data_IF_533820896398
#
_entry.id   IF_533820896398
#
_cell.length_a   1.000
_cell.length_b   1.000
_cell.length_c   1.000
_cell.angle_alpha   90.00
_cell.angle_beta   90.00
_cell.angle_gamma   90.00
#
_symmetry.space_group_name_H-M   'P 1'
#
loop_
_entity.id
_entity.type
_entity.pdbx_description
1 polymer ?
#
# COMPACT_ATOMS: atom_id res chain seq x y z
N UNK A 1 -7.09 -7.64 14.51
CA UNK A 1 -6.55 -6.94 13.32
C UNK A 1 -6.83 -6.52 11.96
N UNK A 2 -7.43 -5.63 11.55
CA UNK A 2 -7.62 -5.27 10.41
C UNK A 2 -6.61 -5.73 9.08
N UNK A 3 -7.18 -6.76 8.12
CA UNK A 3 -6.13 -6.95 6.77
C UNK A 3 -6.89 -6.88 5.83
N UNK A 4 -6.25 -6.23 4.22
CA UNK A 4 -6.57 -5.92 3.22
C UNK A 4 -6.26 -7.33 2.98
N UNK A 5 -6.74 -7.81 1.66
CA UNK A 5 -6.30 -8.08 0.61
C UNK A 5 -6.71 -8.17 -0.62
N UNK A 6 -5.63 -8.04 -1.59
CA UNK A 6 -6.11 -8.25 -2.82
C UNK A 6 -7.17 -9.38 -2.67
N UNK A 7 -7.34 -9.44 -4.67
CA UNK A 7 -8.03 -10.61 -5.26
C UNK A 7 -7.71 -12.08 -5.19
N UNK A 8 -6.23 -12.09 -5.04
CA UNK A 8 -5.58 -12.83 -5.25
C UNK A 8 -5.77 -13.51 -3.87
N UNK A 9 -6.09 -13.19 -3.06
CA UNK A 9 -5.73 -13.50 -1.52
C UNK A 9 -7.20 -14.58 -1.35
N UNK A 10 -8.35 -14.87 -2.03
CA UNK A 10 -9.57 -15.29 -2.21
C UNK A 10 -9.53 -16.52 -1.66
N UNK A 11 -10.12 -16.45 -0.47
CA UNK A 11 -10.22 -17.75 -0.11
C UNK A 11 -8.94 -18.21 1.32
N UNK A 12 -8.20 -17.29 1.50
CA UNK A 12 -7.24 -16.94 2.60
C UNK A 12 -8.03 -17.50 4.05
N UNK A 13 -9.04 -16.57 3.90
CA UNK A 13 -9.65 -16.75 5.47
C UNK A 13 -10.70 -18.23 6.01
N UNK A 14 -10.29 -18.77 4.86
CA UNK A 14 -10.19 -20.49 5.12
C UNK A 14 -9.45 -21.41 5.08
N UNK A 15 -7.85 -20.98 5.03
CA UNK A 15 -6.88 -21.36 5.22
C UNK A 15 -6.27 -20.97 6.63
N UNK A 16 -6.74 -20.04 7.17
CA UNK A 16 -6.14 -19.48 8.30
C UNK A 16 -6.84 -19.70 9.58
N UNK A 17 -6.00 -20.81 10.33
CA UNK A 17 -6.26 -21.42 11.74
C UNK A 17 -6.79 -20.78 12.54
N UNK A 18 -6.69 -19.53 13.07
CA UNK A 18 -7.20 -18.95 14.07
C UNK A 18 -7.64 -17.13 13.93
N UNK A 19 -9.15 -17.35 12.85
CA UNK A 19 -9.71 -16.06 12.10
C UNK A 19 -10.53 -15.08 13.06
N UNK A 20 -10.22 -15.91 14.54
CA UNK A 20 -10.59 -14.49 15.67
C UNK A 20 -9.20 -13.72 15.93
N UNK A 21 -8.10 -13.14 15.49
CA UNK A 21 -6.90 -12.58 15.19
C UNK A 21 -7.29 -11.31 14.70
N UNK A 22 -8.02 -11.65 13.64
CA UNK A 22 -7.96 -10.96 12.20
C UNK A 22 -9.50 -10.49 11.47
N UNK A 23 -9.11 -9.33 11.11
CA UNK A 23 -10.98 -9.10 10.51
C UNK A 23 -10.56 -9.34 8.87
N UNK A 24 -10.89 -10.09 7.54
CA UNK A 24 -10.13 -10.15 6.61
C UNK A 24 -11.13 -9.69 5.67
N UNK A 25 -10.95 -8.08 5.07
CA UNK A 25 -11.54 -7.48 3.70
C UNK A 25 -10.61 -7.56 2.77
N UNK A 26 -11.48 -8.67 1.79
CA UNK A 26 -10.88 -9.04 0.34
C UNK A 26 -11.92 -8.61 -0.87
N UNK A 27 -11.61 -8.30 -1.71
CA UNK A 27 -12.35 -8.15 -3.17
C UNK A 27 -13.00 -9.22 -3.36
N UNK A 28 -14.37 -9.76 -3.35
CA UNK A 28 -14.70 -10.71 -3.50
C UNK A 28 -15.28 -11.01 -5.19
N UNK A 29 -15.31 -11.66 -5.76
CA UNK A 29 -15.44 -12.49 -6.73
C UNK A 29 -16.74 -12.04 -7.46
N UNK A 30 -17.44 -12.14 -8.65
CA UNK A 30 -18.74 -11.91 -9.28
C UNK A 30 -19.38 -13.87 -8.82
N UNK A 31 -18.66 -14.87 -8.52
CA UNK A 31 -19.48 -15.79 -8.44
C UNK A 31 -19.43 -16.02 -7.17
N UNK A 32 -19.41 -15.14 -5.77
CA UNK A 32 -19.43 -14.82 -4.29
C UNK A 32 -20.25 -14.20 -3.73
N UNK A 33 -20.11 -13.73 -2.32
CA UNK A 33 -21.08 -13.31 -1.67
C UNK A 33 -20.65 -11.95 -2.10
N UNK A 34 -21.27 -11.07 -2.74
CA UNK A 34 -20.91 -9.50 -2.77
C UNK A 34 -20.49 -8.95 -1.31
N UNK A 35 -19.57 -8.29 -1.42
CA UNK A 35 -19.29 -7.36 -0.57
C UNK A 35 -19.69 -6.15 -0.15
N UNK A 36 -20.39 -5.90 1.56
CA UNK A 36 -21.01 -4.78 1.54
C UNK A 36 -20.95 -3.76 1.13
N UNK A 37 -21.83 -2.62 1.18
CA UNK A 37 -21.60 -1.76 0.94
C UNK A 37 -20.23 -0.92 1.64
N UNK A 38 -20.37 -0.69 3.03
CA UNK A 38 -18.89 -0.43 3.76
C UNK A 38 -17.97 -1.05 3.55
N UNK A 39 -17.70 -2.31 3.12
CA UNK A 39 -16.25 -2.84 2.48
C UNK A 39 -15.95 -2.52 1.31
N UNK A 40 -17.34 -2.45 0.35
CA UNK A 40 -16.81 -1.70 -1.26
C UNK A 40 -16.28 -0.22 -1.02
N UNK A 41 -16.72 0.62 -0.42
CA UNK A 41 -16.08 2.27 -0.12
C UNK A 41 -14.62 2.06 0.56
N UNK A 42 -14.95 1.10 1.48
CA UNK A 42 -13.26 0.89 2.72
C UNK A 42 -12.16 0.42 1.08
N UNK A 43 -12.53 -0.58 0.55
CA UNK A 43 -11.21 -1.02 -0.33
C UNK A 43 -11.19 -0.21 -1.22
N UNK A 44 -12.36 0.52 -1.90
CA UNK A 44 -12.18 1.35 -2.87
C UNK A 44 -11.24 3.00 -2.64
N UNK A 45 -11.19 3.32 -1.33
CA UNK A 45 -10.43 4.17 -0.83
C UNK A 45 -9.11 3.64 -0.62
N UNK A 46 -8.61 2.47 0.09
CA UNK A 46 -7.57 2.01 0.65
C UNK A 46 -6.60 1.11 -0.63
N UNK A 47 -7.57 0.38 -1.41
CA UNK A 47 -6.78 -0.17 -2.42
C UNK A 47 -6.24 1.09 -3.24
N UNK A 48 -6.62 2.12 -3.91
CA UNK A 48 -6.49 3.25 -4.54
C UNK A 48 -5.39 3.65 -3.79
N UNK A 49 -5.87 4.42 -2.96
CA UNK A 49 -4.13 4.70 -1.70
C UNK A 49 -3.07 3.82 -2.02
N UNK A 50 -3.23 2.53 -2.06
CA UNK A 50 -2.03 1.31 -2.02
C UNK A 50 -1.36 1.37 -3.11
N UNK A 51 -2.54 1.42 -4.82
CA UNK A 51 -1.71 1.03 -5.63
C UNK A 51 -0.97 2.77 -6.20
N UNK A 52 -1.43 3.73 -5.69
CA UNK A 52 -0.65 5.40 -5.86
C UNK A 52 0.30 4.78 -5.27
N UNK A 53 0.28 4.17 -4.17
CA UNK A 53 1.87 4.63 -3.34
C UNK A 53 2.86 3.73 -3.82
N UNK A 54 2.49 2.37 -4.39
CA UNK A 54 3.22 1.10 -5.05
C UNK A 54 3.72 2.21 -6.43
N UNK A 55 3.06 2.62 -7.06
CA UNK A 55 3.54 3.10 -8.37
C UNK A 55 4.19 4.59 -7.97
N UNK A 56 4.01 5.18 -7.27
CA UNK A 56 5.19 6.62 -6.73
C UNK A 56 6.32 5.68 -6.39
N UNK A 57 6.80 4.92 -5.60
CA UNK A 57 7.84 4.14 -4.86
C UNK A 57 8.57 3.33 -5.65
N UNK A 58 7.66 2.76 -7.43
CA UNK A 58 8.51 1.86 -8.29
C UNK A 58 8.56 3.05 -9.11
N UNK A 59 7.80 3.77 -9.92
CA UNK A 59 7.93 5.22 -10.91
C UNK A 59 9.25 6.07 -10.34
N UNK A 60 9.20 6.97 -9.05
CA UNK A 60 9.78 7.59 -8.77
C UNK A 60 11.11 7.35 -8.07
N UNK A 61 10.76 6.73 -7.13
CA UNK A 61 11.64 6.24 -6.39
C UNK A 61 12.52 4.92 -6.49
N UNK A 62 12.08 3.78 -7.87
CA UNK A 62 12.65 3.09 -7.86
C UNK A 62 13.24 1.95 -7.22
N UNK A 63 11.69 1.59 -6.14
CA UNK A 63 12.29 0.82 -4.95
C UNK A 63 12.94 -0.12 -5.48
N UNK A 64 12.52 -0.90 -6.29
CA UNK A 64 12.78 -2.49 -7.32
C UNK A 64 14.47 -2.13 -6.95
N UNK A 65 14.82 -1.04 -7.40
CA UNK A 65 16.52 -1.25 -7.85
C UNK A 65 17.20 -0.12 -7.15
N UNK A 66 17.96 -0.64 -5.67
CA UNK A 66 18.67 -0.48 -4.84
C UNK A 66 20.18 -0.36 -5.02
N UNK A 67 20.48 -1.20 -6.18
CA UNK A 67 22.09 -1.27 -6.03
C UNK A 67 22.66 -1.39 -4.75
N UNK A 68 22.19 -2.30 -3.76
CA UNK A 68 23.42 -2.17 -2.68
C UNK A 68 24.21 -3.08 -2.94
N UNK A 69 25.15 -3.86 -2.28
CA UNK A 69 26.44 -4.55 -2.24
C UNK A 69 26.00 -5.76 -0.85
N UNK A 70 25.30 -4.72 0.13
CA UNK A 70 25.11 -5.58 1.14
C UNK A 70 23.68 -5.59 1.79
N UNK A 71 23.39 -6.54 2.77
CA UNK A 71 21.90 -6.42 2.97
C UNK A 71 21.73 -4.82 4.57
N UNK A 72 22.78 -4.50 5.01
CA UNK A 72 22.80 -2.98 5.55
C UNK A 72 22.92 -2.18 4.82
N UNK A 73 23.25 -1.99 3.33
CA UNK A 73 23.54 -1.16 2.17
C UNK A 73 21.41 -1.25 1.60
N UNK A 74 21.06 -2.31 1.64
CA UNK A 74 20.05 -2.21 0.77
C UNK A 74 18.91 -1.84 2.18
N UNK A 75 18.72 -2.12 3.51
CA UNK A 75 18.42 -1.77 4.48
C UNK A 75 17.92 0.35 3.99
N UNK A 76 18.73 0.51 4.55
CA UNK A 76 19.50 1.74 4.12
C UNK A 76 18.91 2.51 3.61
N UNK A 77 19.49 1.82 2.38
CA UNK A 77 18.51 2.74 0.80
C UNK A 77 16.76 2.66 0.70
N UNK A 78 16.33 1.26 1.52
CA UNK A 78 15.41 1.06 1.25
C UNK A 78 14.79 2.29 2.37
N UNK A 79 14.97 2.27 3.54
CA UNK A 79 15.04 2.99 4.78
C UNK A 79 14.91 4.54 4.04
N UNK A 80 15.86 5.42 3.41
CA UNK A 80 15.72 6.18 3.04
C UNK A 80 14.44 6.60 1.73
N UNK A 81 14.02 5.88 0.92
CA UNK A 81 13.29 5.99 -0.31
C UNK A 81 11.87 5.78 0.41
N UNK A 82 11.58 5.10 1.88
CA UNK A 82 10.59 5.38 1.85
C UNK A 82 10.65 6.79 2.86
N UNK A 83 11.60 7.16 3.83
CA UNK A 83 11.41 8.41 4.44
C UNK A 83 11.60 9.73 3.73
N UNK A 84 11.81 9.72 2.43
CA UNK A 84 11.78 10.11 1.18
C UNK A 84 10.39 10.50 0.47
N UNK A 85 9.45 9.72 0.66
CA UNK A 85 8.45 9.49 0.46
C UNK A 85 7.10 10.36 1.25
N UNK A 86 7.59 9.47 2.63
CA UNK A 86 7.00 10.16 3.73
C UNK A 86 7.18 11.74 3.99
N UNK A 87 8.18 12.29 3.80
CA UNK A 87 8.93 13.66 4.09
C UNK A 87 7.61 14.35 2.81
N UNK A 88 8.03 14.31 1.59
CA UNK A 88 7.37 14.81 0.11
C UNK A 88 5.19 14.61 0.66
N UNK A 89 4.91 13.75 1.36
CA UNK A 89 3.47 13.19 1.67
C UNK A 89 3.14 14.83 2.84
N UNK A 90 4.58 14.88 3.81
CA UNK A 90 4.39 16.09 5.24
C UNK A 90 4.48 17.12 4.17
N UNK A 91 5.29 17.32 3.41
CA UNK A 91 5.53 18.77 2.72
C UNK A 91 4.03 19.23 1.87
N UNK A 92 3.58 18.25 1.48
CA UNK A 92 2.12 18.52 0.44
C UNK A 92 1.08 18.71 1.50
N UNK A 93 1.15 18.11 2.67
CA UNK A 93 0.10 18.35 4.05
C UNK A 93 0.45 19.97 4.44
N UNK A 94 1.93 20.31 5.01
CA UNK A 94 1.63 21.55 5.54
C UNK A 94 1.65 22.76 4.41
N UNK A 95 1.52 22.48 3.34
CA UNK A 95 1.29 23.07 2.19
C UNK A 95 0.01 23.07 1.49
N UNK A 96 -1.37 22.82 1.93
CA UNK A 96 -1.85 22.50 1.52
C UNK A 96 -2.62 21.95 0.18
N UNK A 97 -1.31 21.09 -0.26
CA UNK A 97 -1.29 20.77 -1.60
C UNK A 97 -1.88 18.82 -1.70
N UNK A 98 -2.33 18.21 -2.53
CA UNK A 98 -3.15 16.81 -2.35
C UNK A 98 -1.63 15.97 -2.16
N UNK A 99 -2.16 15.19 -0.71
CA UNK A 99 -1.09 14.39 0.15
C UNK A 99 -0.35 13.90 -1.10
N UNK A 100 -0.97 12.77 -2.21
CA UNK A 100 0.13 12.01 -2.87
C UNK A 100 0.44 12.68 -4.50
N UNK A 101 0.31 14.05 -4.35
CA UNK A 101 0.70 14.38 -5.65
C UNK A 101 2.37 14.90 -5.36
N UNK A 102 2.78 14.44 -5.53
CA UNK A 102 4.53 14.22 -5.03
C UNK A 102 5.08 13.88 -6.61
N UNK A 103 4.59 13.66 -7.78
CA UNK A 103 5.48 13.56 -9.07
C UNK A 103 6.10 14.95 -9.56
N UNK A 104 5.94 16.26 -8.77
CA UNK A 104 6.33 17.37 -8.89
C UNK A 104 7.86 17.73 -8.25
N UNK A 105 8.06 16.56 -7.08
CA UNK A 105 9.02 17.10 -6.24
C UNK A 105 10.44 16.01 -7.53
N UNK A 106 11.49 17.02 -7.02
CA UNK A 106 12.44 15.89 -7.89
C UNK A 106 13.77 15.33 -6.92
N UNK A 107 13.69 14.22 -7.13
CA UNK A 107 14.35 12.81 -5.92
C UNK A 107 15.82 12.56 -6.77
#
# INVERSE_FOLDING_TARGET
>A
ILAIGDKGYVGLGKRLENTLDYELIIQNRANQVANTATEKAFLGIFRKTIETVNSILTEQFNIQYTRAKSAWGLTNRIIAKITSLTFAIYLNFITQQPILDIKNFIF
#
